data_IF_805685810107
#
_entry.id   IF_805685810107
#
_cell.length_a   1.000
_cell.length_b   1.000
_cell.length_c   1.000
_cell.angle_alpha   90.00
_cell.angle_beta   90.00
_cell.angle_gamma   90.00
#
_symmetry.space_group_name_H-M   'P 1'
#
loop_
_entity.id
_entity.type
_entity.pdbx_description
1 polymer ?
#
# COMPACT_ATOMS: atom_id res chain seq x y z
N UNK A 1 4.22 -12.16 15.56
CA UNK A 1 3.42 -11.32 14.67
C UNK A 1 4.21 -10.17 14.08
N UNK A 2 3.46 -9.67 12.59
CA UNK A 2 4.54 -9.09 11.78
C UNK A 2 4.25 -7.29 12.34
N UNK A 3 5.27 -6.30 12.17
CA UNK A 3 4.76 -5.05 12.85
C UNK A 3 5.14 -4.38 11.62
N UNK A 4 4.03 -3.74 11.06
CA UNK A 4 3.97 -3.11 9.82
C UNK A 4 4.22 -1.33 9.97
N UNK A 5 4.73 -0.95 9.41
CA UNK A 5 4.65 0.69 8.99
C UNK A 5 3.97 1.16 8.19
N UNK A 6 3.01 2.10 8.80
CA UNK A 6 2.40 2.93 7.86
C UNK A 6 2.87 3.95 7.39
N UNK A 7 2.99 4.62 5.54
CA UNK A 7 3.09 6.20 5.17
C UNK A 7 2.23 6.48 4.92
N UNK A 8 2.04 7.86 5.51
CA UNK A 8 0.72 8.60 5.01
C UNK A 8 -0.56 7.92 5.83
N UNK A 9 -1.65 9.23 6.13
CA UNK A 9 -2.77 9.00 6.69
C UNK A 9 -3.66 9.79 6.28
N UNK A 10 -3.77 9.92 4.71
CA UNK A 10 -4.30 11.28 4.27
C UNK A 10 -5.92 10.23 3.22
N UNK A 11 -5.69 9.26 3.51
CA UNK A 11 -6.68 8.47 2.50
C UNK A 11 -7.66 7.69 3.57
N UNK A 12 -8.43 7.60 3.62
CA UNK A 12 -9.45 6.22 4.48
C UNK A 12 -8.98 4.92 4.71
N UNK A 13 -7.96 4.25 3.83
CA UNK A 13 -7.48 3.18 3.68
C UNK A 13 -6.76 2.89 5.24
N UNK A 14 -5.59 3.48 5.59
CA UNK A 14 -5.17 3.20 6.96
C UNK A 14 -6.14 3.28 8.07
N UNK A 15 -7.47 3.92 8.46
CA UNK A 15 -8.16 3.45 8.92
C UNK A 15 -8.86 2.10 8.75
N UNK A 16 -9.02 1.83 7.70
CA UNK A 16 -9.94 0.64 7.54
C UNK A 16 -9.60 -0.67 7.23
N UNK A 17 -8.31 -0.49 6.92
CA UNK A 17 -6.80 -1.36 6.63
C UNK A 17 -6.44 -2.17 8.47
N UNK A 18 -6.48 -0.95 9.41
CA UNK A 18 -6.39 -1.10 10.97
C UNK A 18 -7.50 -2.15 11.56
N UNK A 19 -8.66 -1.83 11.03
CA UNK A 19 -10.23 -2.59 11.73
C UNK A 19 -9.50 -4.17 11.23
N UNK A 20 -9.04 -4.29 10.66
CA UNK A 20 -8.82 -5.79 10.00
C UNK A 20 -7.84 -6.31 10.77
N UNK A 21 -6.55 -5.37 10.64
CA UNK A 21 -5.27 -5.89 11.13
C UNK A 21 -5.48 -6.29 12.79
N UNK A 22 -5.76 -5.18 13.23
CA UNK A 22 -6.42 -5.40 15.22
C UNK A 22 -7.42 -6.37 15.12
N UNK A 23 -8.22 -6.67 14.29
CA UNK A 23 -8.97 -7.96 15.03
C UNK A 23 -8.14 -9.73 14.59
N UNK A 24 -6.84 -9.74 14.19
CA UNK A 24 -6.40 -10.48 14.20
C UNK A 24 -4.78 -10.65 14.82
N UNK A 25 -3.86 -11.93 14.50
CA UNK A 25 -2.69 -12.13 15.26
C UNK A 25 -1.61 -12.28 14.45
N UNK A 26 -1.90 -11.81 13.17
CA UNK A 26 -0.31 -12.32 12.60
C UNK A 26 0.06 -10.82 12.01
N UNK A 27 -0.34 -9.45 12.05
CA UNK A 27 0.36 -8.36 12.33
C UNK A 27 -0.74 -7.30 12.24
N UNK A 28 -0.15 -6.15 12.79
CA UNK A 28 -0.65 -4.79 12.93
C UNK A 28 0.85 -3.40 12.51
N UNK A 29 -0.06 -2.47 12.88
CA UNK A 29 0.43 -1.29 12.82
C UNK A 29 1.26 -1.33 13.92
N UNK A 30 2.38 -0.78 13.78
CA UNK A 30 3.72 -0.53 14.91
C UNK A 30 4.70 0.71 14.76
N UNK A 31 4.39 1.54 13.57
CA UNK A 31 4.96 2.43 13.23
C UNK A 31 4.16 3.37 12.60
N UNK A 32 4.22 4.72 12.25
CA UNK A 32 3.86 5.85 11.33
C UNK A 32 5.25 6.82 11.04
N UNK A 33 4.98 7.13 9.48
CA UNK A 33 5.43 8.25 9.35
C UNK A 33 4.24 8.85 8.57
N UNK A 34 4.36 10.64 8.72
CA UNK A 34 3.11 11.13 7.97
C UNK A 34 3.74 12.61 7.41
N UNK A 35 3.90 12.93 6.20
CA UNK A 35 4.00 14.15 5.86
C UNK A 35 3.24 14.91 4.70
N UNK A 36 2.28 14.10 5.09
CA UNK A 36 1.02 14.76 4.47
C UNK A 36 0.28 15.77 5.07
N UNK A 37 -0.66 16.45 4.61
CA UNK A 37 -1.88 17.62 5.03
C UNK A 37 -2.79 17.15 6.44
N UNK A 38 -2.56 15.84 6.98
CA UNK A 38 -2.78 15.61 8.41
C UNK A 38 -1.99 16.14 9.40
N UNK A 39 -2.90 16.80 10.10
CA UNK A 39 -2.34 17.52 11.06
C UNK A 39 -1.44 16.24 12.10
N UNK A 40 -1.24 16.79 13.40
CA UNK A 40 -0.30 16.00 14.50
C UNK A 40 -1.63 15.72 15.13
N UNK A 41 -2.69 16.39 15.61
CA UNK A 41 -3.59 15.83 16.23
C UNK A 41 -4.25 14.26 15.35
N UNK A 42 -4.16 14.37 14.42
CA UNK A 42 -4.91 13.68 13.56
C UNK A 42 -3.95 12.34 13.61
N UNK A 43 -2.41 12.31 13.63
CA UNK A 43 -1.63 11.67 13.68
C UNK A 43 -1.56 10.63 15.12
N UNK A 44 -1.84 11.79 16.12
CA UNK A 44 -1.72 11.28 17.43
C UNK A 44 -2.97 10.18 17.54
N UNK A 45 -3.92 10.71 17.41
CA UNK A 45 -5.51 9.95 17.31
C UNK A 45 -5.07 8.70 16.58
N UNK A 46 -4.43 8.73 15.78
CA UNK A 46 -4.86 7.50 14.73
C UNK A 46 -3.62 6.45 15.28
N UNK A 47 -2.33 6.88 15.91
CA UNK A 47 -1.69 6.12 16.69
C UNK A 47 -2.06 5.39 18.32
N UNK A 48 -2.92 6.00 19.10
CA UNK A 48 -3.48 5.86 20.16
C UNK A 48 -4.50 4.62 19.73
N UNK A 49 -5.27 5.10 18.67
CA UNK A 49 -6.20 4.35 18.04
C UNK A 49 -5.81 2.60 18.12
N UNK A 50 -4.99 2.44 17.54
CA UNK A 50 -3.80 1.29 16.71
C UNK A 50 -2.45 1.28 17.73
N UNK A 51 -2.39 2.24 19.10
CA UNK A 51 -1.30 0.87 20.08
C UNK A 51 -0.01 1.38 19.38
N UNK A 52 -0.22 2.07 17.94
CA UNK A 52 1.13 2.70 17.65
C UNK A 52 1.82 3.55 18.41
N UNK A 53 3.39 2.83 18.61
CA UNK A 53 4.14 3.56 20.19
C UNK A 53 5.18 4.65 19.62
N UNK A 54 5.54 4.75 17.79
CA UNK A 54 6.49 5.52 17.07
C UNK A 54 6.15 5.74 16.00
N UNK A 55 6.17 6.94 16.05
CA UNK A 55 6.28 7.98 14.68
C UNK A 55 7.80 8.53 14.41
N UNK A 56 7.95 8.19 13.12
CA UNK A 56 9.21 8.36 12.52
C UNK A 56 9.45 9.92 11.98
N UNK A 57 10.33 10.20 11.52
CA UNK A 57 10.67 11.77 10.61
C UNK A 57 11.41 11.57 9.14
N UNK A 58 11.95 9.91 9.37
CA UNK A 58 12.05 9.27 8.37
C UNK A 58 11.62 7.96 7.52
N UNK A 59 11.20 7.48 6.42
CA UNK A 59 10.81 6.71 5.95
C UNK A 59 11.82 4.96 5.92
N UNK A 60 13.45 5.55 5.70
CA UNK A 60 14.08 5.25 5.65
C UNK A 60 14.53 4.51 7.11
N UNK A 61 14.52 5.25 8.13
CA UNK A 61 14.40 4.86 9.36
C UNK A 61 13.68 3.87 9.71
N UNK A 62 12.24 4.31 9.89
CA UNK A 62 10.79 3.22 10.07
C UNK A 62 11.27 2.15 9.53
N UNK A 63 11.52 1.74 7.96
CA UNK A 63 11.81 0.37 7.40
C UNK A 63 13.07 -0.36 7.48
N UNK A 64 13.67 0.45 8.56
CA UNK A 64 14.82 -0.59 9.16
C UNK A 64 13.99 -1.14 10.33
N UNK A 65 12.75 -0.59 10.95
CA UNK A 65 12.78 -0.96 12.55
C UNK A 65 11.28 -2.03 12.30
N UNK A 66 10.90 -2.10 11.09
CA UNK A 66 9.41 -2.71 10.79
C UNK A 66 9.84 -4.03 9.92
N UNK A 67 9.00 -4.70 9.66
CA UNK A 67 8.57 -6.04 9.22
C UNK A 67 7.98 -6.06 7.27
N UNK A 68 7.36 -5.04 7.85
CA UNK A 68 6.48 -4.83 6.29
C UNK A 68 6.12 -3.07 6.17
N UNK A 69 6.41 -2.32 4.84
CA UNK A 69 5.92 -1.07 4.42
C UNK A 69 4.57 -1.03 4.21
N UNK A 70 3.64 -0.75 4.35
CA UNK A 70 2.53 0.20 3.58
C UNK A 70 2.39 1.59 3.52
N UNK A 71 2.49 1.98 1.83
CA UNK A 71 2.38 2.94 1.62
C UNK A 71 1.05 3.91 0.82
N UNK A 72 0.10 4.31 1.74
CA UNK A 72 -1.28 4.24 1.81
C UNK A 72 -1.35 5.97 1.42
N UNK A 73 -0.79 6.95 1.37
CA UNK A 73 -1.02 8.28 0.91
C UNK A 73 -1.56 8.68 -0.22
N UNK A 74 -2.37 10.07 -0.34
CA UNK A 74 -3.42 10.14 -1.46
C UNK A 74 -2.27 10.59 -2.61
N UNK A 75 -1.25 11.26 -2.71
CA UNK A 75 -0.24 11.47 -3.45
C UNK A 75 0.38 10.03 -4.34
N UNK A 76 0.22 9.82 -5.22
CA UNK A 76 0.93 8.65 -5.96
C UNK A 76 1.97 8.87 -6.50
N UNK A 77 2.37 9.90 -7.07
CA UNK A 77 3.47 10.15 -6.87
C UNK A 77 4.96 10.22 -6.56
N UNK A 78 4.18 9.60 -5.64
CA UNK A 78 5.40 9.83 -4.11
C UNK A 78 5.37 8.06 -3.21
N UNK A 79 4.25 7.53 -4.23
CA UNK A 79 4.33 6.20 -3.60
C UNK A 79 5.82 5.00 -3.76
N UNK A 80 6.15 5.38 -5.20
CA UNK A 80 7.38 4.89 -5.93
C UNK A 80 8.62 5.19 -4.49
N UNK A 81 8.94 6.09 -4.24
CA UNK A 81 9.59 7.33 -3.51
C UNK A 81 9.53 6.47 -2.10
N UNK A 82 8.91 6.24 -1.38
CA UNK A 82 8.65 5.97 -0.51
C UNK A 82 8.61 4.36 -0.22
N UNK A 83 8.82 3.53 -0.96
CA UNK A 83 8.35 2.38 -1.60
C UNK A 83 9.91 2.08 -1.51
N UNK A 84 10.79 2.42 -2.64
CA UNK A 84 12.08 2.27 -2.50
C UNK A 84 12.66 2.50 -1.08
N UNK A 85 12.64 3.11 -0.06
CA UNK A 85 12.81 2.54 1.44
C UNK A 85 12.82 2.08 1.76
N UNK A 86 12.05 0.82 1.80
CA UNK A 86 11.23 -0.43 1.92
C UNK A 86 12.36 -1.29 1.26
N UNK A 87 12.18 -1.38 0.10
CA UNK A 87 13.15 -1.97 -0.82
C UNK A 87 14.56 -2.36 -0.51
N UNK A 88 14.81 -1.12 -0.22
CA UNK A 88 16.66 -1.00 -0.02
C UNK A 88 16.73 -1.16 1.27
N UNK A 89 15.52 -1.39 1.85
CA UNK A 89 16.03 -2.04 3.53
C UNK A 89 15.63 -3.83 3.95
N UNK A 90 15.39 -4.55 2.49
CA UNK A 90 15.12 -5.85 1.79
C UNK A 90 13.93 -5.81 2.70
N UNK A 91 12.27 -5.31 2.72
CA UNK A 91 11.54 -5.44 3.37
C UNK A 91 10.14 -5.67 2.01
N UNK A 92 9.70 -5.76 2.44
CA UNK A 92 8.15 -6.43 1.46
C UNK A 92 7.55 -5.21 1.55
N UNK A 93 6.79 -4.50 0.75
CA UNK A 93 5.87 -3.14 0.66
C UNK A 93 4.52 -3.53 0.23
N UNK A 94 3.77 -2.82 0.19
CA UNK A 94 2.60 -2.84 -0.07
C UNK A 94 2.09 -1.11 -0.27
N UNK A 95 1.91 -0.71 -1.77
CA UNK A 95 1.47 0.56 -1.97
C UNK A 95 -0.40 0.30 -2.80
N UNK A 96 -0.45 1.04 -2.38
CA UNK A 96 -1.91 1.41 -2.26
C UNK A 96 -2.71 1.85 -3.84
N UNK A 97 -3.65 2.30 -3.94
CA UNK A 97 -4.61 2.17 -5.33
C UNK A 97 -4.52 4.21 -5.49
N UNK A 98 -4.11 4.68 -6.65
CA UNK A 98 -3.42 4.05 -7.56
C UNK A 98 -1.79 3.67 -7.41
N UNK A 99 -1.37 2.30 -7.77
CA UNK A 99 -0.20 2.38 -7.42
C UNK A 99 0.64 3.18 -7.53
N UNK A 100 1.06 3.99 -8.66
CA UNK A 100 1.76 4.98 -8.88
C UNK A 100 1.00 6.20 -10.11
N UNK A 101 1.79 7.24 -10.13
CA UNK A 101 1.22 8.41 -10.56
C UNK A 101 1.62 8.79 -12.16
N UNK A 102 2.25 7.27 -12.48
CA UNK A 102 3.04 7.90 -14.19
C UNK A 102 3.54 6.80 -15.11
N UNK A 103 3.92 6.74 -16.34
CA UNK A 103 4.39 5.42 -16.92
C UNK A 103 5.78 4.64 -16.37
N UNK A 104 7.08 6.05 -16.65
CA UNK A 104 8.10 5.91 -15.42
C UNK A 104 8.50 5.26 -14.60
N UNK A 105 7.54 5.63 -13.39
CA UNK A 105 7.37 4.72 -12.20
C UNK A 105 6.97 3.59 -12.05
N UNK A 106 6.04 3.40 -13.03
CA UNK A 106 5.33 1.81 -13.49
C UNK A 106 6.62 0.61 -14.21
N UNK A 107 7.24 1.38 -14.73
CA UNK A 107 7.99 0.82 -15.62
C UNK A 107 9.54 0.23 -14.64
N UNK A 108 9.86 1.39 -13.57
CA UNK A 108 10.91 1.46 -12.77
C UNK A 108 10.40 0.48 -11.54
N UNK A 109 9.22 0.42 -11.05
CA UNK A 109 8.64 -0.64 -10.21
C UNK A 109 8.86 -2.05 -10.93
N UNK A 110 8.40 -2.64 -12.04
CA UNK A 110 8.21 -3.69 -12.64
C UNK A 110 9.67 -4.17 -12.35
N UNK A 111 10.50 -3.28 -13.22
CA UNK A 111 12.46 -3.74 -13.38
C UNK A 111 12.94 -4.10 -11.70
N UNK A 112 12.02 -3.50 -10.52
CA UNK A 112 12.84 -4.03 -9.30
C UNK A 112 11.80 -4.83 -8.90
N UNK A 113 10.84 -4.87 -9.47
CA UNK A 113 10.09 -6.70 -9.13
C UNK A 113 10.72 -7.73 -9.48
N UNK A 114 10.88 -7.65 -10.94
CA UNK A 114 12.34 -8.75 -11.61
C UNK A 114 13.45 -8.87 -11.08
N UNK A 115 14.11 -7.98 -10.63
CA UNK A 115 15.07 -7.89 -9.66
C UNK A 115 14.62 -8.41 -8.31
N UNK A 116 13.52 -8.86 -7.89
CA UNK A 116 13.41 -10.01 -6.96
C UNK A 116 12.55 -8.62 -5.74
N UNK A 117 12.82 -7.44 -5.89
CA UNK A 117 11.56 -6.61 -4.76
C UNK A 117 10.28 -7.16 -4.27
N UNK A 118 10.14 -7.09 -3.05
CA UNK A 118 8.59 -7.91 -3.25
C UNK A 118 7.93 -6.63 -2.71
N UNK A 119 7.26 -6.30 -3.70
CA UNK A 119 6.46 -4.97 -4.02
C UNK A 119 5.04 -5.71 -4.72
N UNK A 120 3.18 -5.31 -3.76
CA UNK A 120 2.66 -5.63 -3.60
C UNK A 120 1.45 -4.10 -3.80
N UNK A 121 0.59 -4.63 -4.61
CA UNK A 121 -0.42 -3.42 -4.54
C UNK A 121 -1.65 -3.70 -5.89
N UNK A 122 -3.29 -3.70 -5.39
CA UNK A 122 -3.79 -3.75 -5.92
C UNK A 122 -5.25 -3.29 -5.88
N UNK A 123 -6.32 -2.49 -7.01
CA UNK A 123 -7.47 -2.71 -6.46
C UNK A 123 -8.43 -3.51 -6.27
N UNK A 124 -9.28 -2.96 -4.97
CA UNK A 124 -10.10 -3.72 -5.16
C UNK A 124 -11.31 -4.55 -5.70
N UNK A 125 -11.22 -3.59 -6.82
CA UNK A 125 -12.66 -3.66 -8.16
C UNK A 125 -11.74 -4.96 -8.79
N UNK A 126 -10.36 -5.36 -8.75
CA UNK A 126 -10.11 -6.69 -9.27
C UNK A 126 -11.00 -7.92 -9.07
N UNK A 127 -10.87 -7.84 -7.77
CA UNK A 127 -11.78 -8.79 -6.63
C UNK A 127 -13.10 -8.41 -6.61
N UNK A 128 -13.64 -7.76 -7.55
CA UNK A 128 -14.82 -7.77 -7.78
C UNK A 128 -15.15 -8.79 -8.47
N UNK A 129 -16.15 -9.74 -7.94
CA UNK A 129 -17.28 -11.29 -8.53
C UNK A 129 -17.34 -11.14 -10.01
N UNK A 130 -18.12 -10.20 -10.72
CA UNK A 130 -17.92 -9.62 -11.99
C UNK A 130 -16.64 -9.76 -12.82
N UNK A 131 -15.92 -8.78 -12.18
CA UNK A 131 -14.54 -8.90 -13.05
C UNK A 131 -13.79 -10.11 -12.74
N UNK A 132 -13.59 -10.95 -11.72
CA UNK A 132 -13.06 -11.89 -11.49
C UNK A 132 -13.44 -13.26 -12.52
N UNK A 133 -15.04 -13.16 -12.29
CA UNK A 133 -15.67 -14.45 -12.75
C UNK A 133 -15.20 -14.56 -14.46
N UNK A 134 -15.11 -13.10 -15.12
CA UNK A 134 -15.36 -12.93 -16.50
C UNK A 134 -13.76 -12.87 -16.85
N UNK A 135 -12.83 -12.64 -16.32
CA UNK A 135 -11.59 -12.71 -16.38
C UNK A 135 -11.18 -14.03 -16.05
N UNK A 136 -11.72 -14.66 -15.80
CA UNK A 136 -11.10 -16.55 -15.43
C UNK A 136 -11.89 -16.99 -16.69
N UNK A 137 -12.52 -16.30 -17.48
CA UNK A 137 -12.86 -17.37 -18.55
C UNK A 137 -11.85 -17.25 -19.92
N UNK A 138 -11.85 -18.51 -20.19
CA UNK A 138 -10.79 -18.50 -21.10
C UNK A 138 -11.03 -17.50 -22.72
N UNK A 139 -10.23 -17.32 -23.64
CA UNK A 139 -10.22 -16.55 -24.58
C UNK A 139 -11.83 -16.39 -25.04
N UNK A 140 -11.26 -17.61 -25.45
CA UNK A 140 -12.85 -18.53 -26.56
C UNK A 140 -13.78 -18.32 -26.24
N UNK A 141 -14.11 -18.18 -24.93
CA UNK A 141 -15.92 -17.97 -24.16
C UNK A 141 -15.54 -16.49 -24.25
N UNK A 142 -14.60 -16.09 -23.77
CA UNK A 142 -15.08 -14.29 -23.22
C UNK A 142 -14.84 -13.45 -24.57
N UNK A 143 -14.11 -14.33 -25.69
CA UNK A 143 -14.33 -12.85 -26.79
C UNK A 143 -13.12 -12.24 -26.56
N UNK A 144 -12.90 -11.20 -27.71
CA UNK A 144 -12.17 -10.07 -27.67
C UNK A 144 -13.05 -8.80 -27.04
N UNK A 145 -12.15 -8.23 -26.14
CA UNK A 145 -12.48 -7.37 -25.36
C UNK A 145 -12.34 -5.74 -26.65
N UNK A 146 -13.34 -5.39 -27.00
CA UNK A 146 -13.73 -4.05 -27.93
C UNK A 146 -13.38 -2.83 -27.21
N UNK A 147 -14.51 -2.67 -25.78
CA UNK A 147 -14.68 -1.49 -25.48
C UNK A 147 -14.59 -2.11 -23.83
N UNK A 148 -14.30 -0.87 -23.02
CA UNK A 148 -14.79 -0.61 -21.63
C UNK A 148 -15.35 0.60 -21.28
N UNK A 149 -16.38 0.48 -20.54
CA UNK A 149 -16.64 1.99 -19.84
C UNK A 149 -16.58 1.62 -18.36
N UNK A 150 -16.26 2.15 -17.62
CA UNK A 150 -15.83 2.33 -16.10
C UNK A 150 -17.03 3.84 -15.78
N UNK A 151 -18.02 3.92 -14.91
CA UNK A 151 -18.83 4.85 -13.80
C UNK A 151 -18.69 4.90 -12.82
#
# INVERSE_FOLDING_TARGET
>A
MYRIGVVNLDTSHPLAFSRYLNKGDRAHYTAVYNDSFRGDDEVEAFMQMNGIEKRYDSVEEMAKNVDIGFVQGCNWDKHLEYAKAFIKAGKPVFMDKPFVGNLKDCLEAEKLAREGAKIYGTSSLRYAQEVASFAALPVEERGEIVHITAT
#
